data_IF_687314106800
#
_entry.id   IF_687314106800
#
_cell.length_a   1.000
_cell.length_b   1.000
_cell.length_c   1.000
_cell.angle_alpha   90.00
_cell.angle_beta   90.00
_cell.angle_gamma   90.00
#
_symmetry.space_group_name_H-M   'P 1'
#
loop_
_entity.id
_entity.type
_entity.pdbx_description
1 polymer ?
#
# COMPACT_ATOMS: atom_id res chain seq x y z
N UNK A 1 2.39 -7.67 5.05
CA UNK A 1 4.03 -7.66 4.58
C UNK A 1 3.96 -8.24 3.07
N UNK A 2 2.73 -8.47 2.63
CA UNK A 2 2.33 -9.24 1.06
C UNK A 2 2.67 -7.90 -0.05
N UNK A 3 3.89 -8.65 -1.40
CA UNK A 3 3.91 -8.38 -2.81
C UNK A 3 4.46 -6.84 -2.86
N UNK A 4 4.90 -6.03 -1.94
CA UNK A 4 5.38 -4.59 -2.22
C UNK A 4 6.57 -4.14 -2.15
N UNK A 5 7.48 -5.74 -2.11
CA UNK A 5 9.03 -5.32 -1.74
C UNK A 5 10.08 -4.88 -2.70
N UNK A 6 9.12 -4.19 -3.70
CA UNK A 6 10.06 -3.52 -4.98
C UNK A 6 9.95 -1.87 -4.67
N UNK A 7 9.23 -1.19 -3.72
CA UNK A 7 8.96 0.08 -3.37
C UNK A 7 9.25 0.69 -2.50
N UNK A 8 10.05 1.24 -1.61
CA UNK A 8 10.71 1.80 -0.50
C UNK A 8 9.56 2.04 0.47
N UNK A 9 8.76 3.29 -0.15
CA UNK A 9 7.59 3.98 0.43
C UNK A 9 6.66 2.42 1.32
N UNK A 10 6.48 1.46 0.79
CA UNK A 10 5.70 0.74 1.26
C UNK A 10 6.72 -0.41 1.96
N UNK A 11 7.99 -0.76 1.72
CA UNK A 11 8.58 -1.39 2.47
C UNK A 11 8.45 -0.70 4.07
N UNK A 12 9.03 0.40 4.12
CA UNK A 12 9.29 1.81 5.16
C UNK A 12 7.80 1.89 5.89
N UNK A 13 6.70 2.01 5.14
CA UNK A 13 5.22 1.35 6.07
C UNK A 13 5.09 0.24 6.77
N UNK A 14 5.47 -1.23 5.63
CA UNK A 14 5.19 -2.23 6.52
C UNK A 14 6.40 -2.41 7.40
N UNK A 15 7.76 -1.88 7.51
CA UNK A 15 8.74 -1.89 8.43
C UNK A 15 8.04 -1.18 9.84
N UNK A 16 7.27 0.19 9.95
CA UNK A 16 6.54 0.81 10.90
C UNK A 16 5.27 0.16 11.26
N UNK A 17 4.46 -0.44 10.38
CA UNK A 17 3.32 -1.43 10.73
C UNK A 17 3.52 -3.11 10.97
N UNK A 18 4.58 -3.42 11.20
CA UNK A 18 4.70 -4.84 11.41
C UNK A 18 5.03 -5.68 12.57
N UNK A 19 4.77 -6.75 12.62
CA UNK A 19 4.77 -7.54 14.07
C UNK A 19 6.41 -6.90 14.49
N UNK A 20 7.42 -7.17 13.79
CA UNK A 20 8.27 -6.97 14.18
C UNK A 20 8.70 -5.38 15.09
N UNK A 21 8.27 -4.68 14.39
CA UNK A 21 8.07 -3.09 15.36
C UNK A 21 7.17 -3.20 17.00
N UNK A 22 6.36 -4.06 16.76
CA UNK A 22 5.54 -4.53 18.26
C UNK A 22 6.79 -5.35 19.18
N UNK A 23 7.59 -6.43 18.48
CA UNK A 23 8.06 -6.88 19.54
C UNK A 23 9.31 -5.99 19.82
N UNK A 24 9.96 -5.38 18.65
CA UNK A 24 10.94 -4.92 18.66
C UNK A 24 10.60 -3.38 19.89
N UNK A 25 9.59 -2.80 20.15
CA UNK A 25 9.03 -1.82 20.91
C UNK A 25 8.65 -2.06 22.06
N UNK A 26 8.20 -3.58 22.23
CA UNK A 26 8.31 -4.12 23.49
C UNK A 26 9.66 -4.33 24.40
N UNK A 27 10.41 -4.92 22.90
CA UNK A 27 11.79 -5.57 23.95
C UNK A 27 12.83 -4.05 24.30
N UNK A 28 12.52 -2.74 23.90
CA UNK A 28 12.79 -1.29 23.83
C UNK A 28 11.74 -0.97 25.30
N UNK A 29 10.52 -1.33 25.49
CA UNK A 29 9.89 -1.07 27.03
C UNK A 29 10.52 -1.91 27.76
N UNK A 30 11.22 -2.90 27.54
CA UNK A 30 11.24 -4.22 28.75
C UNK A 30 12.89 -3.90 29.50
N UNK A 31 14.17 -3.03 27.94
CA UNK A 31 15.18 -3.12 27.97
C UNK A 31 15.12 -1.67 29.28
N UNK A 32 14.04 -0.70 29.39
CA UNK A 32 14.31 0.52 30.07
C UNK A 32 13.44 0.55 31.32
N UNK A 33 13.22 -0.46 31.63
CA UNK A 33 12.25 -0.99 32.81
C UNK A 33 13.72 -1.98 33.58
N UNK A 34 14.21 -2.82 33.12
CA UNK A 34 14.71 -3.77 33.70
C UNK A 34 16.55 -2.62 33.93
N UNK A 35 16.54 -2.33 32.77
CA UNK A 35 18.04 -1.02 32.96
C UNK A 35 17.81 0.38 32.27
N UNK A 36 17.82 0.97 33.30
CA UNK A 36 16.80 2.26 33.66
C UNK A 36 18.39 3.53 32.57
N UNK A 37 19.39 2.63 33.04
CA UNK A 37 20.52 3.70 32.42
C UNK A 37 20.50 3.51 31.12
N UNK A 38 20.00 2.56 30.14
CA UNK A 38 19.76 2.33 29.09
C UNK A 38 19.52 3.54 28.18
N UNK A 39 18.30 4.15 28.95
CA UNK A 39 17.52 5.39 28.29
C UNK A 39 18.39 6.25 27.68
N UNK A 40 19.90 6.91 28.49
CA UNK A 40 20.99 7.13 27.51
C UNK A 40 21.23 6.81 26.17
N UNK A 41 21.61 5.96 26.17
CA UNK A 41 21.87 5.17 24.86
C UNK A 41 20.94 5.43 23.73
N UNK A 42 19.34 5.53 24.55
CA UNK A 42 18.95 5.18 23.41
C UNK A 42 18.25 6.20 23.10
N UNK A 43 18.27 7.20 23.98
CA UNK A 43 18.23 9.00 23.53
C UNK A 43 19.41 9.65 22.77
N UNK A 44 20.59 9.27 23.10
CA UNK A 44 21.52 9.38 21.86
C UNK A 44 20.85 8.78 20.76
N UNK A 45 21.09 7.78 20.52
CA UNK A 45 20.39 7.14 18.99
C UNK A 45 19.37 7.52 18.37
N UNK A 46 18.01 8.16 19.30
CA UNK A 46 17.48 8.81 18.57
C UNK A 46 17.66 10.44 18.06
N UNK A 47 18.43 10.74 19.07
CA UNK A 47 19.10 12.56 18.75
C UNK A 47 20.06 12.00 17.22
N UNK A 48 20.92 11.00 16.98
CA UNK A 48 21.92 10.61 15.75
C UNK A 48 20.69 10.32 14.91
N UNK A 49 19.46 9.93 15.04
CA UNK A 49 18.61 9.40 14.20
C UNK A 49 17.84 11.01 13.32
N UNK A 50 17.85 11.67 14.37
CA UNK A 50 17.02 12.94 14.07
C UNK A 50 17.77 13.44 13.62
N UNK A 51 18.79 13.83 13.57
CA UNK A 51 20.11 14.79 13.11
C UNK A 51 19.93 14.13 11.84
N UNK A 52 20.40 13.18 11.38
CA UNK A 52 20.63 12.57 10.07
C UNK A 52 18.85 12.40 9.31
N UNK A 53 17.80 12.74 10.21
CA UNK A 53 16.70 12.69 8.97
C UNK A 53 15.97 14.59 8.33
N UNK A 54 16.54 15.09 9.70
CA UNK A 54 16.34 16.19 9.94
C UNK A 54 17.67 17.45 8.92
N UNK A 55 18.39 16.38 8.65
CA UNK A 55 19.78 17.51 7.89
C UNK A 55 18.85 18.39 6.65
N UNK A 56 19.41 19.75 6.85
CA UNK A 56 18.58 20.72 5.43
C UNK A 56 18.36 19.59 4.01
N UNK A 57 19.89 19.11 4.07
CA UNK A 57 19.67 18.47 2.26
C UNK A 57 18.71 17.05 2.04
N UNK A 58 17.78 17.03 3.34
CA UNK A 58 17.20 15.81 3.41
C UNK A 58 15.86 16.78 3.68
N UNK A 59 15.49 17.63 3.36
CA UNK A 59 13.95 18.11 3.62
C UNK A 59 13.73 18.53 2.27
N UNK A 60 12.61 17.47 1.85
CA UNK A 60 11.86 18.12 0.50
C UNK A 60 10.15 19.06 0.87
N UNK A 61 9.81 20.02 0.77
CA UNK A 61 9.24 20.96 0.93
C UNK A 61 8.33 20.87 -0.42
N UNK A 62 6.70 20.33 -0.49
CA UNK A 62 6.18 20.91 -1.53
C UNK A 62 4.81 21.66 -1.23
N UNK A 63 4.62 22.93 -2.22
CA UNK A 63 3.47 23.65 -1.77
C UNK A 63 2.35 23.59 -2.90
N UNK A 64 1.16 24.01 -2.83
CA UNK A 64 0.29 24.38 -3.72
C UNK A 64 -0.43 25.28 -3.52
N UNK A 65 -0.76 26.40 -4.30
CA UNK A 65 -1.25 27.41 -4.23
C UNK A 65 -1.85 28.42 -4.84
N UNK A 66 -2.48 29.12 -5.15
CA UNK A 66 -2.93 29.80 -6.03
C UNK A 66 -1.67 30.60 -6.63
N UNK A 67 -2.08 30.68 -8.28
CA UNK A 67 -0.38 31.00 -8.96
C UNK A 67 -0.11 32.29 -8.27
N UNK A 68 -0.92 33.28 -8.20
CA UNK A 68 -0.21 34.70 -7.96
C UNK A 68 0.41 34.81 -6.50
N UNK A 69 -0.18 33.73 -6.00
CA UNK A 69 0.78 33.75 -4.22
C UNK A 69 2.05 32.93 -4.25
N UNK A 70 1.93 31.52 -5.66
CA UNK A 70 3.06 30.92 -5.02
C UNK A 70 4.55 30.92 -4.91
N UNK A 71 4.76 32.26 -6.02
CA UNK A 71 6.27 33.09 -5.55
C UNK A 71 6.55 33.16 -4.19
N UNK A 72 5.49 33.50 -3.31
CA UNK A 72 5.76 34.30 -2.30
C UNK A 72 5.93 33.03 -1.49
N UNK A 73 4.79 31.90 -1.52
CA UNK A 73 5.38 30.61 -0.98
C UNK A 73 6.53 30.22 -1.06
N UNK A 74 7.11 30.17 -1.86
CA UNK A 74 8.27 29.42 -2.68
C UNK A 74 9.46 30.64 -2.05
N UNK A 75 9.19 31.48 -1.64
CA UNK A 75 10.44 32.26 -0.91
C UNK A 75 10.11 31.94 0.37
N UNK A 76 9.23 32.18 1.10
CA UNK A 76 9.11 31.83 2.27
C UNK A 76 9.63 30.27 2.73
N UNK A 77 9.45 29.25 2.04
CA UNK A 77 9.63 27.76 2.02
C UNK A 77 10.94 27.85 2.32
N UNK A 78 11.63 28.79 0.94
CA UNK A 78 13.21 28.79 0.96
C UNK A 78 13.61 29.32 2.31
N UNK A 79 13.02 30.56 2.96
CA UNK A 79 13.73 31.16 3.90
C UNK A 79 13.31 30.09 5.01
N UNK A 80 12.89 29.82 5.20
CA UNK A 80 12.27 28.47 6.54
C UNK A 80 12.89 27.29 6.19
N UNK A 81 13.23 26.85 5.56
CA UNK A 81 14.13 25.76 5.26
C UNK A 81 15.54 25.94 5.31
N UNK A 82 16.22 27.00 4.87
CA UNK A 82 17.43 27.61 5.30
C UNK A 82 17.66 27.66 7.14
N UNK A 83 16.48 28.19 7.56
CA UNK A 83 16.46 28.26 9.07
C UNK A 83 16.79 27.60 9.56
N UNK A 84 15.94 26.07 9.60
CA UNK A 84 15.85 24.95 9.94
C UNK A 84 17.34 24.21 9.51
N UNK A 85 17.78 23.96 8.59
CA UNK A 85 19.33 23.90 8.31
C UNK A 85 20.08 23.73 9.02
N UNK A 86 20.04 25.22 9.04
CA UNK A 86 21.14 26.41 9.79
C UNK A 86 21.27 25.80 11.60
N UNK A 87 20.08 25.99 11.87
CA UNK A 87 19.73 25.80 13.36
C UNK A 87 20.50 24.33 14.19
N UNK A 88 19.78 22.58 12.16
CA UNK A 88 20.44 22.00 12.44
C UNK A 88 22.06 21.90 12.40
N UNK A 89 22.08 22.49 11.56
CA UNK A 89 24.10 22.01 11.34
C UNK A 89 24.77 22.59 12.86
N UNK A 90 24.26 23.72 12.80
CA UNK A 90 25.10 24.41 14.20
C UNK A 90 24.47 23.51 15.46
N UNK A 91 23.27 22.64 15.71
CA UNK A 91 23.80 21.35 16.54
C UNK A 91 24.17 20.88 16.77
N UNK A 92 24.76 20.19 15.53
CA UNK A 92 25.76 19.22 15.08
C UNK A 92 26.96 19.64 14.80
N UNK A 93 27.42 20.93 15.43
CA UNK A 93 29.17 21.79 14.85
C UNK A 93 29.08 21.42 13.49
N UNK A 94 28.56 21.33 12.96
CA UNK A 94 28.76 21.23 10.90
C UNK A 94 28.90 23.04 10.62
N UNK A 95 29.61 23.20 9.64
CA UNK A 95 29.48 24.35 8.28
C UNK A 95 28.18 24.40 7.79
N UNK A 96 27.16 25.07 7.67
CA UNK A 96 26.08 24.98 6.45
C UNK A 96 26.18 25.33 5.25
N UNK A 97 26.65 24.74 4.24
CA UNK A 97 26.46 25.18 2.79
C UNK A 97 25.28 25.78 2.26
N UNK A 98 25.07 26.78 2.58
CA UNK A 98 23.88 27.48 1.64
C UNK A 98 23.79 27.59 -0.06
N UNK A 99 24.29 27.06 -0.52
CA UNK A 99 24.38 26.46 -1.66
C UNK A 99 23.78 25.48 -2.62
N UNK A 100 23.19 24.07 -1.18
CA UNK A 100 22.41 23.18 -2.01
C UNK A 100 20.99 23.52 -1.59
N UNK A 101 20.77 24.53 -1.52
CA UNK A 101 19.70 24.58 -2.09
C UNK A 101 18.93 24.40 -3.60
N UNK A 102 19.08 22.77 -4.09
CA UNK A 102 18.30 22.49 -4.95
C UNK A 102 16.96 22.83 -5.43
N UNK A 103 17.13 24.15 -6.57
CA UNK A 103 16.03 24.64 -7.35
C UNK A 103 15.89 22.97 -8.38
N UNK A 104 15.11 22.33 -7.93
CA UNK A 104 14.83 21.12 -8.60
C UNK A 104 12.76 22.00 -9.25
N UNK A 105 12.94 22.69 -10.56
CA UNK A 105 11.69 22.54 -11.35
C UNK A 105 11.11 20.82 -11.39
N UNK A 106 10.46 20.91 -11.29
CA UNK A 106 10.12 19.45 -12.10
C UNK A 106 10.31 19.61 -12.87
N UNK A 107 11.31 19.29 -14.08
CA UNK A 107 11.82 18.81 -15.48
C UNK A 107 11.27 17.55 -14.90
N UNK A 108 10.41 16.75 -15.81
CA UNK A 108 10.49 15.43 -15.83
C UNK A 108 11.63 15.15 -16.36
N UNK A 109 12.83 14.57 -15.77
CA UNK A 109 13.97 14.14 -15.83
C UNK A 109 13.69 12.99 -15.33
N UNK A 110 13.94 11.51 -16.27
CA UNK A 110 13.56 10.52 -16.40
C UNK A 110 15.07 9.95 -15.52
N UNK A 111 16.01 10.52 -15.57
CA UNK A 111 17.37 10.22 -15.40
C UNK A 111 17.79 9.93 -13.79
N UNK A 112 17.27 11.28 -13.12
CA UNK A 112 17.28 11.32 -11.47
C UNK A 112 16.71 10.38 -10.64
N UNK A 113 15.78 9.64 -11.32
CA UNK A 113 14.86 8.76 -11.06
C UNK A 113 15.87 7.07 -10.13
N UNK A 114 16.81 6.84 -11.36
CA UNK A 114 17.40 5.80 -11.22
C UNK A 114 18.70 5.42 -10.27
N UNK A 115 18.96 6.72 -9.76
CA UNK A 115 20.06 6.51 -8.62
C UNK A 115 19.59 6.37 -7.44
N UNK A 116 18.36 7.03 -6.97
CA UNK A 116 17.31 6.60 -5.44
C UNK A 116 17.31 4.86 -5.66
N UNK A 117 16.54 4.26 -6.95
CA UNK A 117 16.10 3.22 -7.11
C UNK A 117 17.11 1.93 -6.67
N UNK A 118 18.33 2.65 -7.03
CA UNK A 118 19.67 1.97 -6.56
C UNK A 118 20.12 1.35 -5.49
N UNK A 119 19.92 2.59 -4.40
CA UNK A 119 20.12 2.74 -3.06
C UNK A 119 19.13 1.63 -2.21
N UNK A 120 17.86 1.19 -3.13
CA UNK A 120 17.20 0.42 -1.95
C UNK A 120 16.91 -0.96 -2.20
N UNK A 121 17.42 -1.20 -3.33
CA UNK A 121 17.69 -2.97 -3.86
C UNK A 121 18.37 -3.43 -2.98
N UNK A 122 19.56 -3.13 -2.08
CA UNK A 122 19.95 -3.47 -1.20
C UNK A 122 19.37 -4.05 0.22
N UNK A 123 18.01 -3.27 0.28
CA UNK A 123 16.84 -3.67 1.35
C UNK A 123 16.08 -4.60 0.86
N UNK A 124 16.12 -5.41 -0.04
CA UNK A 124 14.98 -6.50 -0.75
C UNK A 124 15.09 -7.79 0.54
N UNK A 125 13.91 -7.33 1.22
CA UNK A 125 13.14 -8.86 2.73
C UNK A 125 13.55 -10.22 1.49
N UNK A 126 14.07 -10.98 1.96
CA UNK A 126 13.80 -12.23 1.17
C UNK A 126 12.68 -12.72 1.13
N UNK A 127 12.18 -13.45 -0.06
CA UNK A 127 10.93 -13.33 -0.07
C UNK A 127 10.24 -13.98 0.92
N UNK A 128 9.14 -13.35 1.26
CA UNK A 128 8.52 -13.26 2.58
C UNK A 128 7.66 -15.08 2.41
N UNK A 129 7.17 -15.58 3.36
CA UNK A 129 6.19 -16.69 3.19
C UNK A 129 5.12 -16.27 2.84
N UNK A 130 4.47 -17.07 1.79
CA UNK A 130 3.17 -16.57 1.30
C UNK A 130 1.85 -16.49 2.18
N UNK A 131 1.98 -17.65 2.85
CA UNK A 131 0.63 -17.79 3.42
C UNK A 131 1.07 -18.25 5.42
N UNK A 132 0.71 -16.81 5.88
CA UNK A 132 0.78 -16.20 7.03
C UNK A 132 0.15 -15.92 7.87
N UNK A 133 -0.50 -16.88 8.71
CA UNK A 133 -1.75 -16.67 10.00
C UNK A 133 -0.84 -16.19 11.58
N UNK A 134 -1.70 -15.24 12.10
CA UNK A 134 -0.94 -14.32 13.25
C UNK A 134 -2.20 -14.40 14.27
N UNK A 135 -1.55 -15.43 15.22
CA UNK A 135 -2.84 -15.53 16.25
C UNK A 135 -2.60 -14.24 17.39
N UNK A 136 -3.78 -13.77 17.74
CA UNK A 136 -4.04 -12.62 18.51
C UNK A 136 -5.20 -12.80 19.29
N UNK A 137 -5.84 -12.49 20.52
CA UNK A 137 -7.25 -12.49 21.50
C UNK A 137 -8.07 -11.74 20.99
N UNK A 138 -8.53 -12.09 20.08
CA UNK A 138 -9.33 -11.94 19.07
C UNK A 138 -10.83 -12.69 18.99
N UNK A 139 -11.68 -12.07 19.33
CA UNK A 139 -13.27 -12.54 18.65
C UNK A 139 -13.63 -12.94 17.57
N UNK A 140 -12.95 -12.42 16.27
CA UNK A 140 -13.05 -13.18 15.32
C UNK A 140 -12.18 -12.84 14.25
N UNK A 141 -12.00 -13.23 13.04
CA UNK A 141 -10.66 -13.01 12.48
C UNK A 141 -11.02 -11.84 10.98
N UNK A 142 -9.78 -11.61 10.51
CA UNK A 142 -9.57 -10.98 9.52
C UNK A 142 -8.77 -11.44 8.43
N UNK A 143 -9.16 -11.67 7.25
CA UNK A 143 -8.44 -12.87 6.59
C UNK A 143 -8.16 -11.85 5.01
N UNK A 144 -7.16 -11.80 4.50
CA UNK A 144 -6.89 -10.88 3.24
C UNK A 144 -6.17 -12.16 2.33
N UNK A 145 -5.66 -11.83 1.03
CA UNK A 145 -5.55 -12.53 -0.08
C UNK A 145 -5.30 -11.37 -0.67
N UNK A 146 -3.92 -11.65 -1.93
CA UNK A 146 -3.94 -10.02 -2.92
C UNK A 146 -3.67 -10.81 -4.46
N UNK A 147 -3.62 -10.07 -5.21
CA UNK A 147 -3.28 -10.54 -6.62
C UNK A 147 -2.45 -9.16 -6.71
N UNK A 148 -1.26 -9.51 -7.10
CA UNK A 148 -0.03 -8.48 -7.67
C UNK A 148 0.55 -8.17 -9.08
N UNK A 149 -0.76 -7.27 -9.47
CA UNK A 149 -0.59 -6.95 -11.42
C UNK A 149 0.81 -5.73 -11.74
N UNK A 150 1.41 -5.52 -10.82
CA UNK A 150 2.64 -4.77 -11.27
C UNK A 150 3.67 -5.60 -12.16
N UNK A 151 3.84 -5.05 -13.42
CA UNK A 151 4.27 -6.10 -14.59
C UNK A 151 3.84 -6.85 -15.17
N UNK A 152 2.72 -7.08 -14.75
CA UNK A 152 1.74 -7.88 -15.56
C UNK A 152 0.82 -7.02 -16.93
N UNK A 153 1.64 -7.56 -17.98
CA UNK A 153 1.13 -6.74 -19.43
C UNK A 153 -0.50 -7.30 -19.45
N UNK A 154 -0.41 -8.39 -18.95
CA UNK A 154 -1.72 -9.04 -19.81
C UNK A 154 -2.91 -8.55 -18.39
N UNK A 155 -2.51 -7.58 -17.83
CA UNK A 155 -3.84 -7.13 -16.67
C UNK A 155 -3.64 -5.81 -17.09
N UNK A 156 -5.11 -5.25 -17.09
CA UNK A 156 -5.84 -4.24 -17.83
C UNK A 156 -6.84 -3.26 -17.03
N UNK A 157 -7.14 -1.87 -17.03
CA UNK A 157 -7.78 -1.21 -16.16
C UNK A 157 -9.46 -2.04 -16.48
N UNK A 158 -9.58 -2.49 -17.54
CA UNK A 158 -10.82 -3.50 -18.16
C UNK A 158 -11.14 -4.17 -17.35
N UNK A 159 -10.31 -5.21 -16.62
CA UNK A 159 -10.60 -6.19 -15.91
C UNK A 159 -11.01 -5.24 -14.08
N UNK A 160 -11.01 -4.17 -14.14
CA UNK A 160 -10.92 -3.93 -12.80
C UNK A 160 -12.63 -4.08 -12.77
N UNK A 161 -13.42 -3.96 -13.15
CA UNK A 161 -14.95 -3.97 -13.01
C UNK A 161 -15.35 -5.38 -12.78
N UNK A 162 -14.84 -6.32 -13.55
CA UNK A 162 -14.82 -7.62 -12.63
C UNK A 162 -14.14 -8.10 -11.59
N UNK A 163 -13.65 -7.45 -10.88
CA UNK A 163 -12.95 -7.66 -9.76
C UNK A 163 -14.05 -7.11 -8.77
N UNK A 164 -15.40 -6.23 -9.13
CA UNK A 164 -16.45 -5.57 -8.50
C UNK A 164 -17.57 -7.00 -8.41
N UNK A 165 -17.49 -7.20 -9.71
CA UNK A 165 -18.73 -8.68 -10.22
C UNK A 165 -18.43 -9.48 -9.28
N UNK A 166 -16.96 -9.92 -9.14
CA UNK A 166 -16.79 -10.73 -8.24
C UNK A 166 -17.26 -10.60 -6.80
N UNK A 167 -17.00 -9.97 -6.36
CA UNK A 167 -17.41 -9.07 -4.61
C UNK A 167 -18.30 -9.05 -4.98
N UNK A 168 -19.55 -8.41 -5.32
CA UNK A 168 -21.07 -8.44 -4.99
C UNK A 168 -21.33 -9.77 -5.36
N UNK A 169 -21.21 -10.90 -6.31
CA UNK A 169 -21.83 -11.44 -6.75
C UNK A 169 -21.62 -13.02 -6.42
N UNK A 170 -20.73 -13.12 -5.74
CA UNK A 170 -19.62 -14.44 -5.31
C UNK A 170 -19.11 -13.94 -4.13
N UNK A 171 -18.30 -13.29 -3.93
CA UNK A 171 -17.94 -13.31 -2.20
C UNK A 171 -18.94 -12.87 -1.17
N UNK A 172 -19.17 -11.61 -1.59
CA UNK A 172 -20.21 -10.76 -0.38
C UNK A 172 -21.46 -12.40 -0.03
N UNK A 173 -22.22 -12.80 -1.30
CA UNK A 173 -23.01 -13.76 -0.56
C UNK A 173 -22.55 -14.89 0.49
N UNK A 174 -21.47 -15.17 -0.59
CA UNK A 174 -20.68 -16.75 0.50
C UNK A 174 -20.25 -16.74 1.60
N UNK A 175 -19.70 -15.33 1.62
CA UNK A 175 -18.38 -15.19 3.26
C UNK A 175 -19.71 -14.44 3.83
N UNK A 176 -20.62 -13.23 3.67
CA UNK A 176 -20.85 -12.41 4.43
C UNK A 176 -22.51 -13.10 4.91
N UNK A 177 -23.34 -13.40 3.51
CA UNK A 177 -24.67 -13.73 3.75
C UNK A 177 -25.00 -15.43 4.24
N UNK A 178 -23.73 -16.33 3.93
CA UNK A 178 -23.89 -17.44 4.64
C UNK A 178 -23.25 -18.19 5.46
N UNK A 179 -21.53 -17.47 4.99
CA UNK A 179 -20.64 -17.78 5.98
C UNK A 179 -20.87 -17.00 7.54
N UNK A 180 -21.30 -15.80 7.35
CA UNK A 180 -21.44 -15.17 8.82
C UNK A 180 -20.45 -14.35 8.93
N UNK A 181 -19.37 -13.99 8.27
CA UNK A 181 -18.80 -12.87 8.52
C UNK A 181 -19.45 -11.39 8.19
N UNK A 182 -18.80 -10.45 9.18
CA UNK A 182 -19.22 -9.28 9.27
C UNK A 182 -19.29 -8.55 8.23
N UNK A 183 -18.29 -8.75 6.81
CA UNK A 183 -18.17 -7.97 5.28
C UNK A 183 -17.01 -8.62 4.83
N UNK A 184 -16.92 -8.63 3.40
CA UNK A 184 -16.14 -9.36 2.78
C UNK A 184 -16.22 -8.01 1.63
N UNK A 185 -15.17 -8.10 0.53
CA UNK A 185 -15.37 -7.59 -0.49
C UNK A 185 -13.66 -7.95 -1.16
N UNK A 186 -13.93 -6.52 -2.19
CA UNK A 186 -11.88 -6.65 -3.19
C UNK A 186 -11.81 -5.43 -3.05
N UNK A 187 -10.90 -5.05 -2.79
CA UNK A 187 -10.37 -3.32 -2.52
C UNK A 187 -9.00 -3.65 -3.85
N UNK A 188 -8.89 -2.37 -4.72
CA UNK A 188 -7.56 -2.16 -5.65
C UNK A 188 -7.24 -0.90 -5.37
N UNK A 189 -5.99 -0.84 -5.63
CA UNK A 189 -4.77 0.26 -5.87
C UNK A 189 -4.08 0.44 -6.80
N UNK A 190 -4.67 1.51 -8.06
CA UNK A 190 -3.80 1.05 -8.95
C UNK A 190 -2.43 1.65 -8.81
N UNK A 191 -2.25 2.67 -8.57
CA UNK A 191 -0.75 3.39 -8.10
C UNK A 191 0.09 2.02 -7.23
N UNK A 192 0.01 1.39 -6.55
CA UNK A 192 0.46 0.26 -6.21
C UNK A 192 0.69 -0.97 -7.00
N UNK A 193 -0.61 -1.11 -7.82
CA UNK A 193 -0.02 -2.15 -8.66
C UNK A 193 -0.82 -3.72 -7.85
N UNK A 194 -2.01 -3.55 -7.07
CA UNK A 194 -2.13 -4.28 -6.79
C UNK A 194 -4.42 -4.56 -6.32
N UNK A 195 -4.90 -5.61 -6.16
CA UNK A 195 -5.72 -5.59 -5.25
C UNK A 195 -6.18 -6.88 -4.89
N UNK A 196 -6.79 -6.72 -3.22
CA UNK A 196 -6.92 -7.20 -2.33
C UNK A 196 -8.66 -7.89 -2.18
N UNK A 197 -8.66 -8.86 -1.62
CA UNK A 197 -9.77 -10.09 -1.79
C UNK A 197 -9.31 -9.97 0.18
N UNK A 198 -10.66 -9.50 0.97
CA UNK A 198 -10.49 -9.68 2.05
C UNK A 198 -12.04 -9.90 2.70
N UNK A 199 -12.25 -10.31 4.21
CA UNK A 199 -13.01 -10.71 5.32
C UNK A 199 -12.62 -10.05 6.16
N UNK A 200 -13.79 -9.76 7.32
CA UNK A 200 -14.01 -8.95 8.33
C UNK A 200 -14.68 -9.73 9.63
N UNK A 201 -14.41 -9.88 10.65
CA UNK A 201 -15.23 -10.80 11.95
C UNK A 201 -15.61 -11.79 11.25
N UNK A 202 -14.56 -12.89 10.51
CA UNK A 202 -14.71 -14.19 9.90
C UNK A 202 -14.98 -15.18 10.32
N UNK A 203 -15.92 -15.87 10.95
CA UNK A 203 -15.87 -17.27 11.69
C UNK A 203 -15.39 -18.06 11.15
N UNK A 204 -15.14 -18.36 9.87
CA UNK A 204 -14.98 -19.56 9.27
C UNK A 204 -13.80 -19.18 7.91
N UNK A 205 -12.05 -19.33 8.30
CA UNK A 205 -11.31 -18.85 7.75
C UNK A 205 -10.80 -19.46 6.42
N UNK A 206 -11.14 -21.38 6.82
CA UNK A 206 -10.71 -22.48 5.73
C UNK A 206 -11.66 -21.80 4.60
N UNK A 207 -13.21 -22.32 4.69
CA UNK A 207 -13.84 -21.94 3.71
C UNK A 207 -13.83 -20.38 2.54
N UNK A 208 -13.45 -19.39 3.58
CA UNK A 208 -13.27 -18.17 3.24
C UNK A 208 -11.81 -18.17 2.13
N UNK A 209 -10.47 -18.81 2.54
CA UNK A 209 -9.65 -19.30 1.67
C UNK A 209 -9.76 -20.17 0.25
N UNK A 210 -11.06 -20.69 0.52
CA UNK A 210 -11.02 -21.44 -0.49
C UNK A 210 -11.74 -20.84 -2.00
N UNK A 211 -12.78 -20.13 -1.01
CA UNK A 211 -13.87 -18.85 -1.92
C UNK A 211 -12.33 -18.00 -2.54
N UNK A 212 -11.57 -17.60 -1.84
CA UNK A 212 -10.74 -16.86 -2.91
C UNK A 212 -9.92 -17.05 -3.32
N UNK A 213 -9.26 -18.72 -3.28
CA UNK A 213 -8.65 -18.95 -4.07
C UNK A 213 -9.32 -19.21 -5.99
N UNK A 214 -10.88 -19.81 -5.40
CA UNK A 214 -11.46 -19.96 -6.52
C UNK A 214 -11.88 -18.93 -7.45
N UNK A 215 -11.99 -17.18 -6.89
CA UNK A 215 -12.67 -16.18 -7.31
C UNK A 215 -12.62 -15.69 -8.86
N UNK A 216 -11.37 -16.06 -9.11
CA UNK A 216 -11.07 -16.15 -10.85
C UNK A 216 -11.78 -16.53 -11.49
N UNK A 217 -11.83 -18.56 -11.06
CA UNK A 217 -12.74 -19.78 -11.43
C UNK A 217 -14.44 -18.99 -11.44
N UNK A 218 -14.60 -18.70 -10.34
CA UNK A 218 -15.78 -18.08 -10.20
C UNK A 218 -16.47 -17.24 -11.29
N UNK A 219 -15.77 -16.46 -11.96
CA UNK A 219 -16.05 -15.22 -12.50
C UNK A 219 -16.91 -15.84 -14.16
N UNK A 220 -16.20 -16.70 -14.62
CA UNK A 220 -16.58 -17.29 -15.52
C UNK A 220 -18.07 -18.05 -15.11
N UNK A 221 -18.75 -18.08 -14.27
CA UNK A 221 -20.14 -18.64 -13.98
C UNK A 221 -20.82 -17.66 -13.58
N UNK A 222 -20.30 -16.43 -13.34
CA UNK A 222 -20.78 -15.58 -13.05
C UNK A 222 -21.66 -14.99 -14.53
N UNK A 223 -23.34 -14.56 -14.50
CA UNK A 223 -24.04 -14.49 -15.37
C UNK A 223 -23.90 -12.89 -15.37
N UNK A 224 -23.70 -11.85 -16.23
CA UNK A 224 -23.61 -10.53 -16.21
C UNK A 224 -24.57 -10.14 -17.63
N UNK A 225 -25.22 -9.42 -17.55
CA UNK A 225 -26.26 -7.92 -18.55
C UNK A 225 -24.94 -7.19 -18.73
N UNK A 226 -25.15 -6.45 -19.39
CA UNK A 226 -24.51 -5.22 -20.13
C UNK A 226 -24.68 -4.13 -18.81
N UNK A 227 -26.15 -3.95 -18.14
CA UNK A 227 -26.46 -3.12 -16.91
C UNK A 227 -25.89 -3.11 -16.09
N UNK A 228 -25.22 -4.50 -15.74
CA UNK A 228 -24.71 -5.05 -14.68
C UNK A 228 -23.08 -4.68 -14.88
N UNK A 229 -22.62 -4.83 -16.11
CA UNK A 229 -21.29 -4.62 -15.83
C UNK A 229 -20.90 -3.03 -16.16
N UNK A 230 -21.94 -2.20 -17.26
CA UNK A 230 -22.10 -0.90 -16.84
C UNK A 230 -21.98 -0.14 -14.96
N UNK A 231 -23.10 -0.78 -13.95
CA UNK A 231 -22.83 -0.25 -13.00
C UNK A 231 -21.34 -1.09 -12.04
N UNK A 232 -20.36 -1.95 -13.08
CA UNK A 232 -19.33 -2.19 -11.95
C UNK A 232 -18.12 -1.20 -12.68
N UNK A 233 -18.19 -0.66 -13.93
CA UNK A 233 -17.60 -0.06 -14.18
C UNK A 233 -17.55 1.64 -13.70
N UNK A 234 -18.86 1.38 -13.62
CA UNK A 234 -19.20 3.03 -12.40
C UNK A 234 -18.43 2.77 -11.19
N UNK A 235 -18.69 1.21 -10.34
CA UNK A 235 -18.08 1.45 -9.16
C UNK A 235 -16.20 1.21 -9.04
N UNK A 236 -15.79 1.12 -10.26
CA UNK A 236 -14.34 0.66 -10.40
C UNK A 236 -13.80 2.04 -10.85
N UNK A 237 -14.65 2.64 -11.75
CA UNK A 237 -14.14 3.78 -11.34
C UNK A 237 -14.10 4.71 -10.44
N UNK A 238 -15.33 4.89 -9.49
CA UNK A 238 -15.53 5.41 -8.43
C UNK A 238 -14.48 5.25 -7.29
N UNK A 239 -14.15 3.91 -7.32
CA UNK A 239 -12.95 3.26 -6.12
C UNK A 239 -11.17 3.85 -6.97
N UNK A 240 -11.13 3.81 -8.28
CA UNK A 240 -9.65 4.46 -8.68
C UNK A 240 -9.96 5.57 -8.24
N UNK A 241 -11.00 6.55 -8.38
CA UNK A 241 -10.56 8.48 -8.45
C UNK A 241 -11.80 8.88 -7.41
N UNK A 242 -11.40 8.17 -6.26
CA UNK A 242 -12.81 8.36 -5.05
C UNK A 242 -12.85 9.71 -4.76
N UNK A 243 -14.06 10.37 -4.86
CA UNK A 243 -14.07 11.80 -4.71
C UNK A 243 -13.44 12.08 -3.65
N UNK A 244 -12.66 13.28 -3.85
CA UNK A 244 -11.53 13.56 -2.51
C UNK A 244 -11.70 15.02 -2.89
N UNK A 245 -11.59 16.27 -1.54
CA UNK A 245 -11.57 17.61 -1.69
C UNK A 245 -10.55 17.88 -2.47
N UNK A 246 -10.31 19.46 -2.56
CA UNK A 246 -8.80 19.40 -3.12
C UNK A 246 -8.11 19.37 -2.57
N UNK A 247 -7.77 19.69 -0.99
CA UNK A 247 -6.30 19.53 -0.31
C UNK A 247 -6.35 18.06 -0.76
N UNK A 248 -6.94 16.76 -0.21
CA UNK A 248 -6.99 15.57 -0.62
C UNK A 248 -6.13 15.20 -2.01
N UNK A 249 -6.87 15.44 -3.03
CA UNK A 249 -6.44 15.67 -4.56
C UNK A 249 -4.79 15.94 -4.44
N UNK A 250 -4.30 17.16 -4.09
CA UNK A 250 -3.04 17.68 -4.45
C UNK A 250 -2.32 16.99 -3.23
N UNK A 251 -2.41 16.43 -1.84
CA UNK A 251 -1.59 15.72 -1.13
C UNK A 251 -1.30 14.26 -1.83
N UNK A 252 -2.56 13.83 -2.60
CA UNK A 252 -2.57 12.95 -3.26
C UNK A 252 -1.21 12.41 -4.83
N UNK A 253 -1.74 13.62 -4.88
CA UNK A 253 -0.64 14.24 -6.45
C UNK A 253 0.76 14.68 -5.63
N UNK A 254 0.91 15.04 -4.72
CA UNK A 254 2.40 15.57 -4.10
C UNK A 254 2.93 13.75 -3.69
N UNK A 255 2.42 13.27 -3.14
CA UNK A 255 3.07 11.76 -2.77
C UNK A 255 3.03 11.03 -3.84
N UNK A 256 2.46 11.08 -4.76
CA UNK A 256 2.37 10.17 -6.03
C UNK A 256 4.39 10.53 -6.58
N UNK A 257 3.99 12.07 -6.89
CA UNK A 257 5.26 12.60 -7.25
C UNK A 257 6.55 12.60 -6.47
N UNK A 258 6.63 12.15 -5.00
CA UNK A 258 7.55 12.15 -4.07
C UNK A 258 7.66 10.41 -4.08
N UNK A 259 7.09 9.46 -4.53
CA UNK A 259 7.16 8.48 -4.46
C UNK A 259 7.92 7.93 -6.04
N UNK A 260 7.85 9.04 -7.05
CA UNK A 260 8.21 9.05 -8.54
C UNK A 260 7.24 7.77 -9.34
N UNK A 261 5.58 8.01 -8.77
CA UNK A 261 4.97 7.02 -9.49
C UNK A 261 4.56 7.89 -10.94
N UNK A 262 4.46 6.98 -11.71
CA UNK A 262 4.25 7.09 -13.27
C UNK A 262 2.81 7.78 -13.33
N UNK A 263 2.25 8.85 -13.32
CA UNK A 263 0.70 9.15 -13.40
C UNK A 263 0.10 8.84 -14.56
N UNK A 264 0.93 8.86 -16.14
CA UNK A 264 0.51 8.70 -17.34
C UNK A 264 -0.15 6.99 -17.02
N UNK A 265 0.82 6.22 -16.35
CA UNK A 265 0.59 4.90 -16.49
C UNK A 265 -0.55 4.78 -15.56
N UNK A 266 -0.90 5.38 -14.48
CA UNK A 266 -2.06 5.01 -13.70
C UNK A 266 -3.56 5.93 -14.41
N UNK A 267 -3.51 6.93 -15.72
CA UNK A 267 -4.18 8.01 -15.50
C UNK A 267 -4.48 6.96 -17.11
N UNK A 268 -3.89 6.32 -17.88
CA UNK A 268 -3.74 4.86 -18.88
C UNK A 268 -4.71 3.81 -18.56
N UNK A 269 -4.64 3.17 -17.13
CA UNK A 269 -5.23 2.57 -16.26
C UNK A 269 -7.16 3.02 -16.06
N UNK A 270 -7.01 3.57 -15.10
CA UNK A 270 -7.85 4.45 -14.73
C UNK A 270 -9.22 4.83 -16.01
N UNK A 271 -8.68 5.05 -17.10
CA UNK A 271 -9.52 5.32 -18.93
C UNK A 271 -9.62 4.11 -19.11
N UNK A 272 -8.92 3.33 -19.27
CA UNK A 272 -9.10 1.93 -19.72
C UNK A 272 -10.87 1.02 -18.81
N UNK A 273 -11.06 1.39 -18.02
CA UNK A 273 -11.68 0.86 -16.92
C UNK A 273 -12.63 1.09 -17.49
N UNK A 274 -13.51 1.74 -18.18
CA UNK A 274 -14.37 2.24 -19.06
C UNK A 274 -14.44 1.41 -20.27
N UNK A 275 -13.57 1.00 -20.88
CA UNK A 275 -12.95 -0.34 -21.72
C UNK A 275 -13.58 -1.59 -21.70
N UNK A 276 -14.33 -1.81 -20.50
CA UNK A 276 -14.80 -3.06 -20.02
C UNK A 276 -15.98 -3.39 -20.71
N UNK A 277 -15.74 -4.76 -21.47
CA UNK A 277 -17.41 -5.20 -22.42
C UNK A 277 -17.09 -6.90 -21.92
N UNK A 278 -18.31 -7.24 -22.19
CA UNK A 278 -18.38 -8.92 -21.73
C UNK A 278 -17.97 -9.88 -21.98
N UNK A 279 -17.14 -9.26 -23.01
CA UNK A 279 -16.58 -10.80 -23.87
C UNK A 279 -14.89 -10.22 -23.18
N UNK A 280 -14.86 -9.75 -22.38
CA UNK A 280 -13.39 -9.71 -21.70
C UNK A 280 -13.48 -10.24 -20.48
N UNK A 281 -14.54 -11.12 -19.90
CA UNK A 281 -14.93 -11.89 -18.54
C UNK A 281 -13.90 -13.42 -18.56
N UNK A 282 -13.80 -13.49 -19.59
CA UNK A 282 -12.83 -14.83 -19.89
C UNK A 282 -11.25 -14.46 -19.51
N UNK A 283 -11.17 -13.35 -20.57
CA UNK A 283 -10.04 -13.11 -20.02
C UNK A 283 -9.18 -12.55 -18.62
N UNK A 284 -10.40 -11.85 -18.53
CA UNK A 284 -10.10 -11.48 -16.59
C UNK A 284 -10.00 -12.44 -15.99
N UNK A 285 -11.09 -13.42 -16.08
CA UNK A 285 -11.37 -14.40 -15.45
C UNK A 285 -9.74 -15.43 -15.38
N UNK A 286 -9.11 -15.64 -16.12
CA UNK A 286 -7.66 -16.09 -16.43
C UNK A 286 -6.99 -15.74 -15.90
N UNK A 287 -7.36 -13.98 -16.00
CA UNK A 287 -5.60 -13.14 -15.38
C UNK A 287 -5.81 -13.10 -13.74
N UNK A 288 -7.38 -13.15 -13.19
CA UNK A 288 -7.54 -13.05 -11.94
C UNK A 288 -6.97 -14.15 -11.02
N UNK A 289 -7.32 -15.65 -11.43
CA UNK A 289 -6.75 -16.40 -11.14
C UNK A 289 -4.89 -16.73 -10.87
N UNK A 290 -4.55 -16.80 -12.59
CA UNK A 290 -3.38 -16.45 -12.35
C UNK A 290 -2.64 -15.54 -10.80
N UNK A 291 -3.29 -14.79 -11.19
CA UNK A 291 -2.54 -13.41 -10.00
C UNK A 291 -2.54 -13.79 -8.50
N UNK A 292 -3.87 -14.42 -8.57
CA UNK A 292 -4.20 -15.17 -6.90
C UNK A 292 -3.40 -16.53 -6.41
N UNK A 293 -3.18 -17.34 -7.61
CA UNK A 293 -2.58 -18.57 -7.26
C UNK A 293 -1.00 -18.32 -6.97
N UNK A 294 -0.94 -17.19 -7.00
CA UNK A 294 0.65 -16.62 -6.77
C UNK A 294 0.33 -15.64 -5.44
N UNK A 295 -0.40 -15.30 -5.45
CA UNK A 295 -0.88 -14.14 -4.39
C UNK A 295 -0.98 -14.91 -2.36
N UNK A 296 0.11 -13.93 -1.65
CA UNK A 296 0.07 -13.68 -0.50
C UNK A 296 -1.16 -13.90 -0.11
N UNK A 297 -1.46 -14.77 1.10
CA UNK A 297 -2.23 -14.56 2.57
C UNK A 297 -2.03 -14.27 3.48
N UNK A 298 -2.96 -13.30 4.40
CA UNK A 298 -2.72 -13.25 6.13
C UNK A 298 -3.99 -13.08 6.29
N UNK A 299 -4.28 -14.02 7.19
CA UNK A 299 -4.88 -14.07 8.36
C UNK A 299 -4.79 -13.78 9.57
N UNK A 300 -5.28 -12.94 10.82
CA UNK A 300 -4.89 -12.37 12.18
C UNK A 300 -6.16 -12.38 12.31
N UNK A 301 -6.34 -13.32 13.22
CA UNK A 301 -7.40 -13.38 14.40
C UNK A 301 -6.96 -14.45 15.76
N UNK A 302 -8.19 -15.17 16.09
CA UNK A 302 -8.34 -16.42 17.43
C UNK A 302 -7.66 -17.17 17.15
N UNK A 303 -6.51 -17.35 17.96
CA UNK A 303 -5.95 -19.16 17.71
C UNK A 303 -7.01 -20.42 16.98
N UNK A 304 -7.73 -20.89 18.11
CA UNK A 304 -8.44 -21.90 17.99
C UNK A 304 -9.51 -21.57 16.76
N UNK A 305 -9.66 -20.79 15.92
CA UNK A 305 -10.10 -20.74 14.65
C UNK A 305 -9.09 -20.79 13.27
N UNK A 306 -7.98 -20.36 14.10
CA UNK A 306 -6.55 -20.74 12.88
C UNK A 306 -6.09 -21.56 13.18
N UNK A 307 -6.28 -22.76 14.27
CA UNK A 307 -5.69 -24.32 14.16
C UNK A 307 -6.97 -24.77 13.85
N UNK A 308 -7.91 -24.56 13.45
CA UNK A 308 -9.12 -25.60 12.59
C UNK A 308 -8.03 -25.25 11.13
N UNK A 309 -7.91 -24.02 10.54
CA UNK A 309 -7.56 -24.09 8.96
C UNK A 309 -5.86 -24.20 9.34
N UNK A 310 -5.01 -24.49 9.92
CA UNK A 310 -3.90 -24.69 9.87
C UNK A 310 -2.92 -24.96 8.60
N UNK A 311 -3.43 -26.01 8.28
CA UNK A 311 -3.38 -27.00 6.82
C UNK A 311 -3.27 -25.31 5.64
N UNK A 312 -3.91 -24.51 5.73
CA UNK A 312 -4.22 -23.41 4.87
C UNK A 312 -2.74 -22.55 4.55
N UNK A 313 -1.93 -22.73 5.70
CA UNK A 313 -1.00 -21.61 6.02
C UNK A 313 0.32 -22.01 6.01
N UNK A 314 1.65 -21.43 5.69
CA UNK A 314 2.90 -21.61 5.17
C UNK A 314 3.58 -21.69 7.52
N UNK A 315 2.53 -20.67 7.78
CA UNK A 315 3.03 -19.95 9.36
C UNK A 315 2.39 -19.58 10.20
N UNK A 316 2.18 -20.20 11.43
CA UNK A 316 1.08 -19.79 12.34
C UNK A 316 2.05 -19.04 13.41
#
# INVERSE_FOLDING_TARGET
PSGNNKRPDYWFRNLLNSQDVYYFLKDVAKKLREEPESAKEITDTLRRIAAAILSGSRLTFMASANPDVLGDVEQEAIRQLGRLGREHDARLGREHDARQIYRSRPTANKDSCHTTQARYTAFILPPQKQKLAICVDAPAQETRMMGDFRGNPGFKGRHLPFLMACADKYLKPAIRYQGGAYDSGIDFYIPAGYFTLWSTADPEVGSTLELFSNTGKALMDISLTQQDLDGYILSAYAQALPPAGTLNNRMRYMRRAMAGIDTDQINLMIADIKNARLEHQAEASRIIHDLLEQGPIVTVGNERAIQRSAGCFDEI
#
